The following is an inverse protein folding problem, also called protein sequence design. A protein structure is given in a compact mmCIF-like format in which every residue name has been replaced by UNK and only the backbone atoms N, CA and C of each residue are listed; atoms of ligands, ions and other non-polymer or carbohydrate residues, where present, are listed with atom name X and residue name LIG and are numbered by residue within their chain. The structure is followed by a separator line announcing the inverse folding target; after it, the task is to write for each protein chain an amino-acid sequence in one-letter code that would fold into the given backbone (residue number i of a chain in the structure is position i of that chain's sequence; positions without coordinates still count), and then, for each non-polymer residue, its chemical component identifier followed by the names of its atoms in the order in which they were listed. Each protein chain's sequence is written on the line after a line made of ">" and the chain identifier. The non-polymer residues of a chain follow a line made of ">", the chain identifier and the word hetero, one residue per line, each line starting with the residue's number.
data_IF_905358565872
#
_entry.id   IF_905358565872
#
_cell.length_a   1.000
_cell.length_b   1.000
_cell.length_c   1.000
_cell.angle_alpha   90.00
_cell.angle_beta   90.00
_cell.angle_gamma   90.00
#
_symmetry.space_group_name_H-M   'P 1'
#
loop_
_entity.id
_entity.type
_entity.pdbx_description
1 polymer ?
#
# COMPACT_ATOMS: atom_id res chain seq x y z
N UNK A 1 15.40 15.23 -33.41
CA UNK A 1 15.54 16.00 -32.49
C UNK A 1 14.46 16.93 -32.45
N UNK A 2 13.36 16.57 -31.05
CA UNK A 2 12.17 17.46 -31.15
C UNK A 2 12.00 17.49 -29.60
N UNK A 3 12.28 18.66 -29.58
CA UNK A 3 12.83 19.43 -28.16
C UNK A 3 11.59 20.29 -28.22
N UNK A 4 10.03 19.74 -27.89
CA UNK A 4 9.17 20.35 -27.68
C UNK A 4 9.26 21.39 -26.19
N UNK A 5 9.22 22.20 -26.49
CA UNK A 5 9.73 23.15 -24.93
C UNK A 5 7.83 23.06 -24.56
N UNK A 6 7.37 22.45 -23.80
CA UNK A 6 6.02 22.31 -23.16
C UNK A 6 5.89 23.69 -22.11
N UNK A 7 5.78 24.51 -22.16
CA UNK A 7 5.48 25.68 -21.53
C UNK A 7 4.63 25.32 -20.34
N UNK A 8 5.39 25.17 -19.38
CA UNK A 8 4.50 24.65 -17.97
C UNK A 8 4.00 25.64 -17.28
N UNK A 9 2.43 24.75 -17.29
CA UNK A 9 1.59 25.83 -16.89
C UNK A 9 1.24 25.94 -15.25
N UNK A 10 2.07 25.76 -14.26
CA UNK A 10 1.93 25.05 -12.96
C UNK A 10 1.72 26.94 -11.95
N UNK A 11 1.90 28.20 -12.53
CA UNK A 11 1.60 29.16 -11.64
C UNK A 11 -0.14 29.08 -11.43
N UNK A 12 -0.88 28.37 -11.90
CA UNK A 12 -2.48 28.76 -12.14
C UNK A 12 -2.79 26.85 -12.01
N UNK A 13 -2.42 26.08 -10.80
CA UNK A 13 -3.09 24.39 -10.73
C UNK A 13 -3.92 25.07 -9.54
N UNK A 14 -4.70 23.82 -9.68
CA UNK A 14 -5.73 24.14 -8.64
C UNK A 14 -5.30 23.52 -7.33
N UNK A 15 -6.19 24.12 -6.07
CA UNK A 15 -5.45 23.66 -4.86
C UNK A 15 -5.55 22.42 -4.62
N UNK A 16 -4.35 22.15 -3.92
CA UNK A 16 -4.12 20.57 -3.05
C UNK A 16 -4.03 21.19 -1.84
N UNK A 17 -4.58 20.34 -0.82
CA UNK A 17 -4.62 20.70 0.42
C UNK A 17 -2.85 20.27 0.80
N UNK A 18 -2.62 18.97 0.23
CA UNK A 18 -1.28 18.46 -0.06
C UNK A 18 0.13 18.80 -0.54
N UNK A 19 -0.51 19.62 -1.69
CA UNK A 19 0.76 20.55 -2.68
C UNK A 19 0.80 22.10 -2.85
N UNK A 20 -0.08 22.79 -2.58
CA UNK A 20 -0.52 23.48 -2.87
C UNK A 20 -1.23 23.90 -3.84
N UNK A 21 -1.64 25.14 -4.69
CA UNK A 21 -0.33 26.45 -3.74
C UNK A 21 -0.60 26.66 -2.93
N UNK A 22 0.64 27.86 -1.76
CA UNK A 22 0.38 28.47 -0.96
C UNK A 22 0.76 29.87 -0.78
N UNK A 23 0.20 30.83 -0.16
CA UNK A 23 0.87 31.92 -0.38
C UNK A 23 0.56 32.45 0.85
N UNK A 24 0.99 33.73 0.90
CA UNK A 24 0.91 34.25 2.48
C UNK A 24 1.87 33.83 3.63
N UNK A 25 1.71 34.43 5.32
CA UNK A 25 2.84 33.92 6.01
C UNK A 25 2.25 33.06 6.79
N UNK A 26 1.53 31.96 6.43
CA UNK A 26 1.15 30.88 7.27
C UNK A 26 2.04 29.54 6.61
N UNK A 27 2.91 28.26 7.39
CA UNK A 27 3.52 27.79 6.87
C UNK A 27 1.98 26.76 6.06
N UNK A 28 2.99 25.63 5.16
CA UNK A 28 1.93 24.48 5.03
C UNK A 28 1.81 23.81 5.78
N UNK A 29 0.30 22.77 6.03
CA UNK A 29 -0.04 22.40 7.24
C UNK A 29 1.16 21.13 7.27
N UNK A 30 1.95 20.19 6.66
CA UNK A 30 2.20 18.96 6.37
C UNK A 30 3.60 19.00 5.39
N UNK A 31 4.61 18.31 5.94
CA UNK A 31 6.08 18.31 5.12
C UNK A 31 5.38 17.60 3.91
N UNK A 32 6.01 17.54 2.37
CA UNK A 32 5.47 17.49 1.47
C UNK A 32 6.48 16.50 0.99
N UNK A 33 5.69 14.93 0.83
CA UNK A 33 6.68 13.79 0.98
C UNK A 33 6.40 13.28 -0.87
N UNK A 34 7.55 13.77 -1.52
CA UNK A 34 7.61 13.30 -2.90
C UNK A 34 7.73 11.61 -3.19
N UNK A 35 6.92 11.06 -3.78
CA UNK A 35 7.15 9.42 -3.97
C UNK A 35 8.00 8.75 -4.25
N UNK A 36 8.61 9.77 -5.63
CA UNK A 36 9.95 9.45 -6.43
C UNK A 36 10.93 9.92 -6.21
N UNK A 37 11.87 9.92 -7.28
CA UNK A 37 13.45 10.19 -6.79
C UNK A 37 13.62 11.97 -8.10
N UNK A 38 12.66 12.59 -7.39
CA UNK A 38 12.57 13.58 -8.20
C UNK A 38 10.65 15.07 -7.46
N UNK A 39 11.47 15.72 -7.13
CA UNK A 39 10.71 16.99 -6.78
C UNK A 39 10.60 18.28 -7.61
N UNK A 40 9.91 18.91 -7.85
CA UNK A 40 10.04 20.24 -8.52
C UNK A 40 8.91 21.15 -7.65
N UNK A 41 9.84 22.32 -7.11
CA UNK A 41 9.21 23.71 -6.61
C UNK A 41 9.31 24.74 -8.01
N UNK A 42 8.20 25.03 -7.83
CA UNK A 42 7.90 26.38 -8.35
C UNK A 42 7.87 27.47 -7.73
N UNK A 43 8.30 28.87 -8.03
CA UNK A 43 7.65 30.13 -7.28
C UNK A 43 7.32 30.95 -8.56
N UNK A 44 6.30 31.44 -8.35
CA UNK A 44 5.72 32.91 -8.82
C UNK A 44 5.31 34.07 -8.56
N UNK A 45 5.85 35.03 -8.92
CA UNK A 45 5.72 36.64 -8.14
C UNK A 45 5.55 37.25 -9.38
N UNK A 46 4.23 38.28 -9.06
CA UNK A 46 4.27 39.45 -9.56
C UNK A 46 4.76 40.63 -9.42
N UNK A 47 4.04 41.63 -10.38
CA UNK A 47 4.66 42.90 -10.07
C UNK A 47 3.90 43.56 -9.00
N UNK A 48 3.61 43.08 -7.96
CA UNK A 48 2.92 43.49 -6.79
C UNK A 48 3.96 43.67 -5.65
N UNK A 49 3.00 43.73 -4.53
CA UNK A 49 3.72 43.96 -3.01
C UNK A 49 4.85 41.99 -2.75
N UNK A 50 6.33 42.33 -2.84
CA UNK A 50 6.79 41.59 -1.84
C UNK A 50 6.69 41.19 -0.59
N UNK A 51 7.08 40.23 -0.13
CA UNK A 51 6.79 39.49 1.00
C UNK A 51 8.79 39.09 1.57
N UNK A 52 9.08 38.90 2.60
CA UNK A 52 9.90 38.33 3.07
C UNK A 52 10.70 36.96 2.80
N UNK A 53 10.29 36.06 1.71
CA UNK A 53 10.40 35.13 1.12
C UNK A 53 10.04 33.48 1.65
N UNK A 54 10.74 32.71 1.21
CA UNK A 54 10.23 31.19 1.74
C UNK A 54 11.84 30.25 1.81
N UNK A 55 12.24 29.68 2.57
CA UNK A 55 12.89 28.44 3.14
C UNK A 55 12.59 27.47 2.96
N UNK A 56 12.92 26.29 2.32
CA UNK A 56 12.48 24.59 2.56
C UNK A 56 14.12 23.95 2.89
N UNK A 57 13.88 22.96 3.59
CA UNK A 57 14.31 22.06 4.59
C UNK A 57 14.54 20.55 3.75
N UNK A 58 15.38 20.54 3.05
CA UNK A 58 15.40 19.25 1.96
C UNK A 58 15.80 18.63 3.18
N UNK A 59 15.27 17.19 3.12
CA UNK A 59 15.44 15.87 3.62
C UNK A 59 15.05 14.76 2.75
N UNK A 60 15.97 13.73 2.91
CA UNK A 60 16.11 12.34 1.71
C UNK A 60 15.36 11.37 2.96
N UNK A 61 14.75 10.90 2.87
CA UNK A 61 13.81 9.59 3.44
C UNK A 61 14.35 8.49 2.56
N UNK A 62 15.20 7.22 3.81
CA UNK A 62 14.89 6.03 2.83
C UNK A 62 13.60 5.62 2.24
N UNK A 63 13.14 5.68 1.38
CA UNK A 63 12.15 4.24 0.89
C UNK A 63 11.86 3.48 1.57
N UNK A 64 11.07 3.31 2.47
CA UNK A 64 10.87 2.31 3.28
C UNK A 64 10.15 1.44 2.21
N UNK A 65 11.15 0.24 1.69
CA UNK A 65 10.95 -0.48 0.66
C UNK A 65 9.22 -0.51 0.52
N UNK A 66 8.32 -0.02 0.08
CA UNK A 66 7.42 -1.23 -0.66
C UNK A 66 7.61 -2.82 -0.59
N UNK A 67 6.93 -3.51 -0.82
CA UNK A 67 7.53 -4.91 -0.04
C UNK A 67 8.21 -4.76 -1.24
N UNK A 68 9.54 -5.47 -1.36
CA UNK A 68 10.07 -5.35 -3.09
C UNK A 68 9.75 -6.80 -3.01
N UNK A 69 8.69 -7.56 -3.18
CA UNK A 69 8.72 -8.89 -3.45
C UNK A 69 9.78 -9.62 -4.49
N UNK A 70 10.60 -10.34 -3.57
CA UNK A 70 10.93 -11.55 -4.41
C UNK A 70 10.80 -12.23 -5.27
N UNK A 71 11.13 -12.49 -6.91
CA UNK A 71 10.07 -13.01 -7.72
C UNK A 71 9.08 -13.83 -7.04
N UNK A 72 7.77 -13.66 -6.67
CA UNK A 72 6.95 -14.12 -5.80
C UNK A 72 7.01 -15.89 -6.00
N UNK A 73 7.44 -16.55 -4.93
CA UNK A 73 7.42 -17.75 -4.64
C UNK A 73 6.67 -17.94 -4.00
N UNK A 74 5.04 -18.30 -4.34
CA UNK A 74 4.18 -18.90 -3.77
C UNK A 74 4.71 -19.82 -2.56
N UNK A 75 4.76 -19.45 -1.33
CA UNK A 75 4.74 -20.54 -0.11
C UNK A 75 3.96 -21.97 -0.02
N UNK A 76 4.58 -23.06 -0.43
CA UNK A 76 4.13 -24.18 0.09
C UNK A 76 4.29 -24.45 1.52
N UNK A 77 2.96 -24.77 2.14
CA UNK A 77 3.18 -25.40 3.16
C UNK A 77 2.67 -26.70 3.19
N UNK A 78 3.27 -27.50 3.54
CA UNK A 78 3.60 -28.91 3.90
C UNK A 78 3.09 -29.47 5.18
N UNK A 79 1.63 -30.26 5.35
CA UNK A 79 1.12 -30.66 6.38
C UNK A 79 1.39 -32.21 6.70
N UNK A 80 2.40 -32.44 7.15
CA UNK A 80 3.03 -33.82 7.21
C UNK A 80 2.57 -34.40 8.52
N UNK A 81 2.07 -33.85 9.89
CA UNK A 81 1.45 -34.82 10.99
C UNK A 81 0.55 -34.01 11.07
N UNK A 82 -0.96 -34.46 11.76
CA UNK A 82 -2.10 -34.16 12.40
C UNK A 82 -1.76 -32.79 13.66
N UNK A 83 -0.98 -33.67 14.27
CA UNK A 83 -0.58 -32.54 15.48
C UNK A 83 0.33 -31.21 15.23
N UNK A 84 1.14 -31.33 13.75
CA UNK A 84 1.61 -30.12 13.37
C UNK A 84 1.02 -29.32 13.09
N UNK A 85 0.45 -27.71 14.19
CA UNK A 85 -0.17 -26.64 13.86
C UNK A 85 1.20 -26.01 13.10
N UNK A 86 0.82 -25.64 11.70
CA UNK A 86 1.01 -24.48 10.96
C UNK A 86 0.27 -23.13 10.84
N UNK A 87 1.14 -21.91 10.86
CA UNK A 87 -0.27 -20.38 10.72
C UNK A 87 0.33 -19.97 9.41
N UNK A 88 -1.03 -19.28 8.71
CA UNK A 88 -0.59 -18.44 7.70
C UNK A 88 -1.26 -16.98 8.23
N UNK A 89 -0.07 -16.33 8.11
CA UNK A 89 -0.43 -14.57 8.59
C UNK A 89 -0.19 -13.95 7.60
N UNK A 90 -1.17 -12.77 7.65
CA UNK A 90 -0.67 -11.51 6.93
C UNK A 90 0.36 -10.81 6.88
N UNK A 91 1.12 -10.50 6.04
CA UNK A 91 2.43 -9.77 6.13
C UNK A 91 2.24 -8.34 7.11
N UNK A 92 3.75 -8.70 8.17
CA UNK A 92 3.67 -7.45 9.12
C UNK A 92 2.99 -7.88 10.27
N UNK A 93 1.95 -9.10 10.14
CA UNK A 93 1.34 -9.45 11.82
C UNK A 93 2.36 -9.48 12.86
N UNK A 94 1.95 -8.87 13.61
CA UNK A 94 0.82 -8.14 14.49
C UNK A 94 0.34 -6.84 13.84
N UNK A 95 0.95 -5.85 13.21
CA UNK A 95 1.11 -4.95 12.53
C UNK A 95 -0.15 -5.06 11.54
N UNK A 96 -0.48 -3.65 11.22
CA UNK A 96 -1.61 -3.97 10.28
C UNK A 96 -0.43 -4.10 8.38
N UNK A 97 -1.78 -4.86 7.92
CA UNK A 97 -1.27 -5.71 6.20
C UNK A 97 -1.06 -4.77 5.25
N UNK A 98 0.05 -4.51 4.09
CA UNK A 98 -0.11 -3.57 3.43
C UNK A 98 -1.58 -3.33 2.30
N UNK A 99 -1.60 -2.22 2.17
CA UNK A 99 -2.52 -1.69 1.60
C UNK A 99 -2.33 -2.31 -0.40
N UNK A 100 -3.12 -2.47 -1.24
CA UNK A 100 -3.76 -2.60 -2.04
C UNK A 100 -2.55 -4.04 -2.31
N UNK A 101 -1.94 -5.45 -1.79
CA UNK A 101 -1.57 -6.37 -1.39
C UNK A 101 -1.92 -6.96 -1.93
N UNK A 102 -1.29 -8.38 -2.35
CA UNK A 102 -1.67 -9.61 -2.60
C UNK A 102 -0.98 -11.23 -2.42
N UNK A 103 -1.03 -11.68 -1.89
CA UNK A 103 -0.13 -13.04 -1.51
C UNK A 103 -0.98 -14.43 -1.95
N UNK A 104 -0.46 -15.24 -2.42
CA UNK A 104 -0.93 -16.66 -2.66
C UNK A 104 -0.15 -17.45 -1.36
N UNK A 105 -0.99 -18.75 -1.23
CA UNK A 105 -0.40 -19.86 -0.31
C UNK A 105 -0.73 -20.78 -0.72
N UNK A 106 0.03 -21.24 -1.04
CA UNK A 106 -0.33 -23.20 -1.54
C UNK A 106 -0.13 -24.04 -0.51
N UNK A 107 -1.34 -24.70 0.28
CA UNK A 107 -1.11 -25.66 1.19
C UNK A 107 -1.72 -27.27 0.62
N UNK A 108 -0.66 -28.03 0.64
CA UNK A 108 -0.87 -29.26 0.89
C UNK A 108 -0.75 -30.06 1.90
N UNK A 109 -1.30 -31.59 1.58
CA UNK A 109 -0.95 -32.56 2.65
C UNK A 109 -0.21 -33.84 2.13
N UNK A 110 0.42 -34.26 3.25
CA UNK A 110 1.42 -35.57 2.51
C UNK A 110 0.26 -37.02 2.41
N UNK A 111 -0.18 -37.23 3.42
CA UNK A 111 -1.64 -38.29 3.55
C UNK A 111 -2.88 -38.36 2.61
N UNK A 112 -3.12 -39.24 2.04
CA UNK A 112 -3.97 -38.86 0.96
C UNK A 112 -5.88 -39.11 1.46
N UNK A 113 -5.38 -39.90 2.91
CA UNK A 113 -6.56 -40.08 3.36
C UNK A 113 -7.71 -38.71 4.46
N UNK A 114 -6.21 -37.50 4.56
CA UNK A 114 -7.09 -36.82 5.53
C UNK A 114 -7.81 -35.32 4.88
N UNK A 115 -7.95 -34.70 5.19
CA UNK A 115 -8.49 -33.34 5.46
C UNK A 115 -7.65 -31.97 5.42
N UNK A 116 -7.87 -30.91 4.85
CA UNK A 116 -6.99 -29.98 5.08
C UNK A 116 -8.43 -28.90 6.10
N UNK A 117 -7.69 -28.47 7.41
CA UNK A 117 -9.38 -28.04 8.06
C UNK A 117 -8.38 -26.65 8.29
N UNK A 118 -9.39 -25.56 8.06
CA UNK A 118 -9.03 -23.82 7.96
C UNK A 118 -9.60 -23.40 9.05
N UNK A 119 -8.95 -22.87 9.91
CA UNK A 119 -9.48 -22.24 10.97
C UNK A 119 -8.80 -21.29 11.50
N UNK A 120 -9.72 -19.95 11.39
CA UNK A 120 -9.23 -18.54 11.94
C UNK A 120 -9.16 -18.24 13.13
N UNK A 121 -8.06 -17.92 13.72
CA UNK A 121 -8.03 -17.87 15.14
C UNK A 121 -7.89 -16.36 15.28
N UNK A 122 -7.79 -15.20 14.36
CA UNK A 122 -8.23 -13.98 14.22
C UNK A 122 -8.55 -13.61 13.16
N UNK A 123 -9.15 -12.73 12.66
CA UNK A 123 -10.35 -12.31 11.38
C UNK A 123 -10.29 -10.72 11.52
N UNK A 124 -9.77 -9.99 11.27
CA UNK A 124 -9.86 -8.42 11.14
C UNK A 124 -9.34 -7.98 9.82
N UNK A 125 -10.21 -7.88 8.90
CA UNK A 125 -9.90 -7.48 7.71
C UNK A 125 -10.78 -5.49 7.15
N UNK A 126 -10.39 -5.08 6.65
CA UNK A 126 -11.13 -4.31 6.18
C UNK A 126 -12.59 -4.09 6.32
N UNK A 127 -13.59 -3.79 6.23
CA UNK A 127 -14.84 -3.63 6.42
C UNK A 127 -15.35 -2.66 4.90
N UNK A 128 -16.28 -3.90 4.32
CA UNK A 128 -16.85 -3.65 3.13
C UNK A 128 -16.56 -4.40 2.22
N UNK A 129 -15.62 -5.70 1.73
CA UNK A 129 -14.79 -6.40 1.20
C UNK A 129 -14.39 -6.35 0.41
N UNK A 130 -13.52 -4.74 0.19
CA UNK A 130 -12.83 -4.69 -0.40
C UNK A 130 -11.20 -5.32 -0.30
N UNK A 131 -11.01 -5.26 1.34
CA UNK A 131 -10.22 -6.52 1.66
C UNK A 131 -11.12 -7.67 1.63
N UNK A 132 -10.11 -8.56 1.26
CA UNK A 132 -10.66 -10.40 1.50
C UNK A 132 -10.29 -11.47 1.43
N UNK A 133 -10.06 -12.41 2.15
CA UNK A 133 -9.66 -13.66 2.10
C UNK A 133 -10.16 -15.17 1.38
N UNK A 134 -9.76 -14.99 0.11
CA UNK A 134 -9.96 -16.13 -0.81
C UNK A 134 -9.37 -17.92 -0.51
N UNK A 135 -10.84 -18.85 0.40
CA UNK A 135 -10.13 -20.57 0.17
C UNK A 135 -10.60 -20.80 -1.31
N UNK A 136 -9.62 -21.64 -1.66
CA UNK A 136 -9.59 -22.04 -3.31
C UNK A 136 -9.90 -23.86 -2.83
N UNK A 137 -10.40 -24.63 -2.69
CA UNK A 137 -10.52 -25.89 -2.76
C UNK A 137 -10.59 -26.36 -4.00
N UNK A 138 -9.18 -26.69 -4.56
CA UNK A 138 -8.91 -26.75 -5.69
C UNK A 138 -9.33 -28.39 -6.63
N UNK A 139 -9.55 -29.16 -5.11
CA UNK A 139 -9.67 -30.92 -5.52
C UNK A 139 -11.30 -30.64 -6.12
N UNK A 140 -12.23 -29.80 -5.39
CA UNK A 140 -13.43 -29.82 -5.78
C UNK A 140 -14.26 -28.33 -6.41
N UNK A 141 -13.21 -27.76 -6.66
CA UNK A 141 -13.45 -26.83 -7.70
C UNK A 141 -14.06 -25.67 -7.14
N UNK A 142 -13.95 -25.42 -5.96
CA UNK A 142 -15.19 -24.57 -4.64
C UNK A 142 -14.10 -23.54 -4.09
N UNK A 143 -14.69 -22.35 -4.50
CA UNK A 143 -14.12 -20.63 -3.73
C UNK A 143 -15.33 -20.52 -2.68
N UNK A 144 -14.55 -20.06 -1.52
CA UNK A 144 -15.30 -19.03 -0.84
C UNK A 144 -14.32 -17.93 -0.10
N UNK A 145 -15.29 -16.76 -0.39
CA UNK A 145 -14.52 -16.01 -0.01
C UNK A 145 -15.18 -15.15 1.38
N UNK A 146 -14.44 -14.33 2.33
CA UNK A 146 -14.03 -14.18 3.42
C UNK A 146 -13.88 -12.57 3.12
N UNK A 147 -14.69 -11.58 4.57
CA UNK A 147 -13.95 -10.21 4.37
C UNK A 147 -14.74 -9.86 5.56
N UNK A 148 -14.18 -8.72 5.72
CA UNK A 148 -14.77 -8.25 7.11
C UNK A 148 -15.76 -7.65 7.35
N UNK A 149 -16.78 -7.79 8.66
CA UNK A 149 -17.85 -6.94 8.45
C UNK A 149 -17.86 -5.74 9.15
N UNK A 150 -18.63 -4.76 8.43
CA UNK A 150 -19.49 -3.43 9.18
C UNK A 150 -19.81 -3.53 10.40
N UNK A 151 -18.71 -3.53 11.32
CA UNK A 151 -19.53 -3.18 12.62
C UNK A 151 -20.58 -2.18 12.61
N UNK A 152 -21.91 -2.28 12.89
CA UNK A 152 -23.28 -1.41 12.96
C UNK A 152 -23.00 -0.84 14.54
#
# INVERSE_FOLDING_TARGET
>A
TNNSLSTSRACRGTASPAFGPFCGNTLPPRAQTVRKNRAVVEFCSDYGIAGTGWQINLTYAEIEPEPTSPPWQTPIITLEKVAAVNFIRSPNYPSNYNDSYVANYIIRKTNRDWVVQLKSLLFDLGPGCEDNLVVHDVTNNVRKEFCGVRSG
#
